data_IF_110998900767
#
_entry.id   IF_110998900767
#
_cell.length_a   1.000
_cell.length_b   1.000
_cell.length_c   1.000
_cell.angle_alpha   90.00
_cell.angle_beta   90.00
_cell.angle_gamma   90.00
#
_symmetry.space_group_name_H-M   'P 1'
#
loop_
_entity.id
_entity.type
_entity.pdbx_description
1 polymer ?
#
# COMPACT_ATOMS: atom_id res chain seq x y z
N UNK A 1 -23.40 3.27 3.66
CA UNK A 1 -22.25 3.07 4.42
C UNK A 1 -20.62 3.90 3.43
N UNK A 2 -20.82 5.27 3.34
CA UNK A 2 -19.45 6.27 2.75
C UNK A 2 -18.07 5.41 3.07
N UNK A 3 -17.56 6.18 2.22
CA UNK A 3 -15.86 5.94 2.39
C UNK A 3 -15.44 6.62 4.11
N UNK A 4 -15.97 7.69 4.04
CA UNK A 4 -15.72 8.48 5.52
C UNK A 4 -16.08 7.68 6.51
N UNK A 5 -17.26 7.32 6.23
CA UNK A 5 -17.84 6.36 7.65
C UNK A 5 -16.90 5.22 8.00
N UNK A 6 -16.85 4.19 6.52
CA UNK A 6 -15.54 3.14 6.83
C UNK A 6 -14.60 3.48 7.40
N UNK A 7 -13.70 4.36 7.10
CA UNK A 7 -12.63 5.21 8.04
C UNK A 7 -12.69 5.40 9.17
N UNK A 8 -13.59 5.99 9.36
CA UNK A 8 -14.07 5.96 11.17
C UNK A 8 -13.98 5.02 11.49
N UNK A 9 -14.65 4.17 11.21
CA UNK A 9 -14.97 2.71 11.66
C UNK A 9 -13.42 2.28 12.22
N UNK A 10 -12.89 2.25 11.29
CA UNK A 10 -11.43 1.62 11.02
C UNK A 10 -10.62 2.16 11.69
N UNK A 11 -10.77 3.95 12.60
CA UNK A 11 -9.69 4.43 13.06
C UNK A 11 -10.63 4.15 14.83
N UNK A 12 -11.84 3.59 14.88
CA UNK A 12 -12.42 3.27 16.33
C UNK A 12 -11.90 2.09 16.91
N UNK A 13 -11.31 1.22 15.79
CA UNK A 13 -10.97 -0.05 16.12
C UNK A 13 -9.25 -0.15 16.70
N UNK A 14 -8.54 1.24 16.04
CA UNK A 14 -7.03 1.00 16.06
C UNK A 14 -6.60 0.45 17.61
N UNK A 15 -7.16 1.59 18.80
CA UNK A 15 -6.46 1.33 20.06
C UNK A 15 -6.96 0.03 20.57
N UNK A 16 -7.89 -0.92 20.18
CA UNK A 16 -7.42 -2.43 20.81
C UNK A 16 -6.95 -3.33 19.68
N UNK A 17 -6.68 -3.16 18.74
CA UNK A 17 -6.28 -4.00 17.72
C UNK A 17 -4.73 -3.49 17.98
N UNK A 18 -4.07 -2.68 17.72
CA UNK A 18 -2.38 -2.35 17.70
C UNK A 18 -1.94 -3.15 19.33
N UNK A 19 -3.30 -3.43 20.01
CA UNK A 19 -2.11 -4.36 21.52
C UNK A 19 -2.11 -5.36 20.85
N UNK A 20 -2.69 -6.27 19.79
CA UNK A 20 -2.60 -7.56 19.34
C UNK A 20 -1.58 -7.91 18.00
N UNK A 21 -1.20 -6.65 16.91
CA UNK A 21 -0.52 -6.71 16.47
C UNK A 21 1.02 -6.48 16.31
N UNK A 22 1.66 -7.63 16.22
CA UNK A 22 3.48 -7.79 16.70
C UNK A 22 4.61 -7.60 15.44
N UNK A 23 3.64 -8.27 14.17
CA UNK A 23 4.44 -8.46 12.99
C UNK A 23 4.19 -7.41 11.98
N UNK A 24 4.59 -7.29 11.42
CA UNK A 24 4.31 -6.36 9.53
C UNK A 24 3.37 -6.79 8.80
N UNK A 25 3.35 -8.46 8.76
CA UNK A 25 1.82 -8.70 8.45
C UNK A 25 1.23 -9.05 8.80
N UNK A 26 0.70 -8.82 10.61
CA UNK A 26 -0.33 -8.40 11.51
C UNK A 26 -0.81 -6.70 10.99
N UNK A 27 0.25 -6.02 10.76
CA UNK A 27 -0.20 -4.92 10.54
C UNK A 27 -0.86 -4.88 9.39
N UNK A 28 -0.85 -5.44 7.96
CA UNK A 28 -1.40 -5.29 6.48
C UNK A 28 -2.68 -6.33 6.51
N UNK A 29 -2.62 -7.07 7.60
CA UNK A 29 -4.21 -8.55 7.35
C UNK A 29 -4.88 -7.67 8.60
N UNK A 30 -4.53 -6.55 9.73
CA UNK A 30 -5.01 -6.47 10.10
C UNK A 30 -5.85 -4.43 9.85
N UNK A 31 -5.21 -4.02 9.02
CA UNK A 31 -4.98 -2.51 9.60
C UNK A 31 -5.33 -2.07 8.09
N UNK A 32 -4.11 -2.19 7.05
CA UNK A 32 -3.95 -1.92 5.34
C UNK A 32 -5.32 -2.48 4.52
N UNK A 33 -4.93 -3.87 4.77
CA UNK A 33 -6.23 -4.78 3.20
C UNK A 33 -7.96 -4.03 3.96
N UNK A 34 -7.89 -3.84 5.45
CA UNK A 34 -9.42 -2.94 5.51
C UNK A 34 -9.54 -1.84 4.79
N UNK A 35 -7.87 -1.17 4.76
CA UNK A 35 -8.40 0.11 4.20
C UNK A 35 -8.16 -0.10 2.63
N UNK A 36 -7.65 -1.26 2.35
CA UNK A 36 -7.94 -0.82 0.55
C UNK A 36 -9.31 -1.62 0.17
N UNK A 37 -10.20 -2.29 1.36
CA UNK A 37 -11.35 -2.55 0.81
C UNK A 37 -12.22 -1.84 1.22
N UNK A 38 -11.98 -0.72 1.87
CA UNK A 38 -12.83 0.44 2.29
C UNK A 38 -12.70 1.24 0.95
N UNK A 39 -11.71 1.52 0.31
CA UNK A 39 -11.79 2.64 -0.99
C UNK A 39 -12.25 1.82 -2.06
N UNK A 40 -12.65 0.49 -1.70
CA UNK A 40 -14.11 0.13 -2.93
C UNK A 40 -13.29 -1.38 -4.05
N UNK A 41 -11.61 -1.74 -3.49
CA UNK A 41 -11.11 -3.12 -4.19
C UNK A 41 -11.51 -4.54 -3.42
N UNK A 42 -11.46 -5.73 -3.95
CA UNK A 42 -11.64 -6.66 -3.45
C UNK A 42 -10.22 -7.07 -3.40
N UNK A 43 -9.92 -7.14 -2.12
CA UNK A 43 -8.68 -8.18 -1.48
C UNK A 43 -8.39 -9.41 -1.75
N UNK A 44 -9.21 -9.81 -1.85
CA UNK A 44 -9.38 -11.30 -2.50
C UNK A 44 -9.72 -11.56 -3.70
N UNK A 45 -9.76 -10.26 -4.71
CA UNK A 45 -9.38 -11.50 -6.02
C UNK A 45 -8.42 -10.61 -6.49
N UNK A 46 -7.14 -11.81 -7.13
CA UNK A 46 -5.76 -11.06 -7.35
C UNK A 46 -5.88 -10.07 -8.64
N UNK A 47 -6.66 -10.41 -9.52
CA UNK A 47 -6.78 -9.46 -10.44
C UNK A 47 -7.18 -8.26 -10.29
N UNK A 48 -7.42 -7.59 -8.52
CA UNK A 48 -7.89 -6.33 -8.18
C UNK A 48 -7.25 -6.17 -7.80
N UNK A 49 -6.57 -6.89 -6.72
CA UNK A 49 -5.30 -6.44 -5.50
C UNK A 49 -4.49 -7.43 -6.14
N UNK A 50 -3.15 -7.26 -5.87
CA UNK A 50 -2.19 -8.54 -5.83
C UNK A 50 -1.10 -8.24 -4.91
N UNK A 51 -0.98 -9.12 -4.31
CA UNK A 51 0.04 -8.75 -2.82
C UNK A 51 1.30 -9.38 -3.75
N UNK A 52 2.82 -8.65 -3.14
CA UNK A 52 3.91 -9.31 -3.37
C UNK A 52 4.15 -8.96 -5.09
N UNK A 53 3.45 -7.92 -5.77
CA UNK A 53 4.02 -7.96 -6.86
C UNK A 53 5.55 -7.94 -7.18
N UNK A 54 6.29 -8.56 -8.44
CA UNK A 54 7.41 -8.27 -8.96
C UNK A 54 7.19 -7.75 -10.40
N UNK A 55 7.98 -7.32 -10.54
CA UNK A 55 8.48 -6.83 -11.65
C UNK A 55 9.35 -6.85 -12.18
N UNK A 56 10.06 -7.82 -13.19
CA UNK A 56 11.22 -8.43 -13.39
C UNK A 56 12.10 -7.02 -14.16
N UNK A 57 11.24 -6.03 -14.90
CA UNK A 57 12.58 -4.76 -15.31
C UNK A 57 13.43 -3.97 -14.59
N UNK A 58 14.60 -4.15 -14.26
CA UNK A 58 15.70 -3.46 -13.88
C UNK A 58 15.22 -3.30 -12.16
N UNK A 59 15.46 -4.10 -11.99
CA UNK A 59 14.74 -4.44 -10.27
C UNK A 59 15.49 -5.08 -9.66
N UNK A 60 15.72 -5.02 -8.67
CA UNK A 60 17.17 -6.01 -7.81
C UNK A 60 15.82 -7.46 -7.76
N UNK A 61 16.50 -8.23 -7.70
CA UNK A 61 16.24 -9.68 -7.77
C UNK A 61 15.37 -9.96 -6.21
N UNK A 62 14.04 -10.44 -5.86
CA UNK A 62 13.61 -10.64 -4.61
C UNK A 62 13.23 -9.77 -4.37
N UNK A 63 12.92 -8.42 -4.97
CA UNK A 63 12.23 -7.31 -4.22
C UNK A 63 10.82 -7.15 -5.08
N UNK A 64 9.99 -6.86 -3.72
CA UNK A 64 8.64 -6.68 -4.41
C UNK A 64 7.86 -5.86 -3.55
N UNK A 65 6.80 -5.48 -4.01
CA UNK A 65 5.73 -4.10 -3.48
C UNK A 65 4.75 -4.73 -2.78
N UNK A 66 4.73 -4.37 -1.51
CA UNK A 66 3.38 -5.39 -0.43
C UNK A 66 2.35 -5.67 -1.45
N UNK A 67 1.43 -4.79 -1.68
CA UNK A 67 0.43 -4.82 -2.52
C UNK A 67 0.29 -3.81 -4.05
N UNK A 68 -0.26 -4.17 -5.25
CA UNK A 68 -0.70 -3.43 -6.42
C UNK A 68 -2.10 -3.64 -6.49
N UNK A 69 -2.66 -2.64 -6.78
CA UNK A 69 -3.92 -2.59 -6.91
C UNK A 69 -3.99 -2.29 -8.55
N UNK A 70 -4.29 -3.61 -9.19
CA UNK A 70 -5.00 -3.14 -10.89
C UNK A 70 -6.22 -2.74 -11.29
N UNK A 71 -5.65 -2.81 -12.52
CA UNK A 71 -6.75 -1.82 -13.29
C UNK A 71 -6.58 -2.76 -14.95
N UNK A 72 -7.43 -3.49 -15.43
CA UNK A 72 -7.41 -4.22 -16.89
C UNK A 72 -5.93 -4.77 -16.63
N UNK A 73 -5.50 -5.19 -15.84
CA UNK A 73 -3.69 -6.33 -15.77
C UNK A 73 -2.64 -5.51 -15.57
N UNK A 74 -3.03 -3.99 -15.40
CA UNK A 74 -2.20 -3.08 -15.43
C UNK A 74 -2.26 -2.41 -13.64
N UNK A 75 -1.06 -2.22 -12.91
CA UNK A 75 -1.36 -1.58 -11.58
C UNK A 75 -0.79 -0.02 -11.81
N UNK A 76 -2.15 0.28 -10.69
CA UNK A 76 -2.74 1.60 -10.94
C UNK A 76 -2.39 2.24 -9.61
N UNK A 77 -1.88 1.57 -8.67
CA UNK A 77 -1.82 2.11 -7.52
C UNK A 77 -0.77 0.98 -6.47
N UNK A 78 0.26 1.23 -5.75
CA UNK A 78 1.40 0.74 -5.27
C UNK A 78 1.81 0.87 -3.53
N UNK A 79 1.42 -0.23 -2.87
CA UNK A 79 1.32 -0.01 -2.13
C UNK A 79 2.66 -0.50 -1.36
N UNK A 80 3.44 0.50 -0.30
CA UNK A 80 4.79 -0.82 0.37
C UNK A 80 4.36 0.26 2.33
N UNK A 81 4.12 -1.06 2.75
CA UNK A 81 3.56 -1.67 4.41
C UNK A 81 5.02 -1.49 5.44
N UNK A 82 4.85 -1.00 6.17
CA UNK A 82 5.45 -1.03 7.34
C UNK A 82 4.78 -1.94 8.37
N UNK A 83 5.55 -2.05 9.40
CA UNK A 83 5.03 -2.43 10.80
C UNK A 83 4.30 -1.02 11.62
N UNK A 84 3.09 -1.22 12.44
CA UNK A 84 2.37 0.04 12.85
C UNK A 84 3.38 0.44 13.25
N UNK A 85 4.52 0.32 14.08
CA UNK A 85 5.31 1.09 14.86
C UNK A 85 6.09 2.05 13.97
N UNK A 86 6.35 1.34 13.13
CA UNK A 86 7.81 2.15 12.26
C UNK A 86 7.40 3.71 11.76
N UNK A 87 8.40 4.75 12.05
CA UNK A 87 8.30 5.99 11.62
C UNK A 87 8.78 6.21 10.53
N UNK A 88 7.88 6.37 9.12
CA UNK A 88 7.59 6.36 8.04
C UNK A 88 9.00 7.52 7.83
N UNK A 89 8.82 8.64 8.50
CA UNK A 89 9.93 9.75 7.76
C UNK A 89 11.31 8.99 8.29
N UNK A 90 11.59 8.28 8.54
CA UNK A 90 13.10 7.08 8.69
C UNK A 90 13.15 5.82 7.92
N UNK A 91 11.57 5.56 7.09
CA UNK A 91 11.90 4.59 5.73
C UNK A 91 12.72 5.00 4.71
N UNK A 92 13.24 4.30 4.20
CA UNK A 92 13.50 4.59 2.87
C UNK A 92 12.77 3.52 1.81
N UNK A 93 11.67 4.85 0.99
CA UNK A 93 10.77 3.75 0.04
C UNK A 93 11.32 3.62 -1.22
N UNK A 94 12.36 2.79 -1.43
CA UNK A 94 13.11 2.50 -2.61
C UNK A 94 12.79 1.67 -3.49
N UNK A 95 12.02 0.82 -2.85
CA UNK A 95 11.10 -0.49 -3.37
C UNK A 95 10.30 0.50 -4.49
N UNK A 96 9.48 0.94 -3.07
CA UNK A 96 8.06 1.94 -3.79
C UNK A 96 8.79 2.70 -4.88
N UNK A 97 9.64 3.05 -4.52
CA UNK A 97 10.01 4.61 -5.72
C UNK A 97 10.52 3.69 -7.41
N UNK A 98 10.99 2.67 -6.84
CA UNK A 98 11.49 1.72 -7.99
C UNK A 98 10.34 1.17 -8.77
N UNK A 99 9.11 0.67 -8.20
CA UNK A 99 8.32 -0.19 -9.19
C UNK A 99 7.77 1.38 -9.66
N UNK A 100 7.28 2.60 -9.18
CA UNK A 100 6.79 3.18 -9.60
C UNK A 100 6.97 3.76 -10.66
N UNK A 101 8.49 3.72 -10.91
CA UNK A 101 9.44 4.32 -12.04
C UNK A 101 8.88 3.29 -13.44
N UNK A 102 8.60 1.92 -13.38
CA UNK A 102 8.79 0.90 -14.32
C UNK A 102 7.30 0.47 -13.86
N UNK A 103 6.03 1.05 -13.76
CA UNK A 103 5.12 0.83 -14.18
C UNK A 103 3.85 1.84 -14.68
N UNK A 104 2.96 1.57 -14.79
CA UNK A 104 2.12 2.38 -15.57
C UNK A 104 1.02 3.21 -13.52
N UNK A 105 1.76 2.94 -12.86
CA UNK A 105 1.13 3.51 -11.95
C UNK A 105 0.85 4.86 -11.43
N UNK A 106 -0.03 5.71 -10.92
CA UNK A 106 0.18 6.79 -10.70
C UNK A 106 0.01 7.11 -9.60
N UNK A 107 0.03 6.40 -8.45
CA UNK A 107 -0.22 6.57 -7.06
C UNK A 107 0.34 5.51 -6.46
N UNK A 108 1.20 5.90 -5.56
CA UNK A 108 1.79 5.23 -4.18
C UNK A 108 1.77 5.56 -2.78
N UNK A 109 1.96 4.77 -2.38
CA UNK A 109 1.42 4.34 -0.97
C UNK A 109 2.25 3.83 -0.23
N UNK A 110 3.34 4.92 0.77
CA UNK A 110 3.51 4.17 2.47
C UNK A 110 2.88 4.39 3.69
N UNK A 111 2.79 3.20 4.12
CA UNK A 111 1.94 3.33 5.10
C UNK A 111 2.30 2.51 5.99
N UNK A 112 1.98 2.73 7.93
CA UNK A 112 2.18 1.87 8.60
C UNK A 112 0.96 0.84 9.32
N UNK A 113 -0.22 1.31 8.60
CA UNK A 113 -1.52 1.22 9.13
C UNK A 113 -2.48 2.19 9.36
N UNK A 114 -1.35 3.10 10.39
CA UNK A 114 -1.75 4.10 11.07
C UNK A 114 -1.38 5.54 10.13
N UNK A 115 -0.74 5.84 10.08
CA UNK A 115 -0.62 6.62 8.83
C UNK A 115 -0.20 6.08 7.27
N UNK A 116 -0.60 7.19 6.63
CA UNK A 116 -0.16 7.07 4.52
C UNK A 116 -0.23 7.92 4.26
N UNK A 117 1.00 8.17 3.69
CA UNK A 117 1.92 8.77 2.94
C UNK A 117 1.42 8.70 1.02
N UNK A 118 1.17 9.79 0.68
CA UNK A 118 0.21 9.17 -0.83
C UNK A 118 1.53 10.02 -1.55
N UNK A 119 1.83 9.71 -2.84
CA UNK A 119 2.44 9.93 -3.80
C UNK A 119 2.21 9.68 -5.10
N UNK A 120 2.42 11.05 -5.62
CA UNK A 120 1.88 10.80 -7.46
C UNK A 120 2.65 11.22 -8.28
N UNK A 121 2.57 11.17 -9.95
CA UNK A 121 3.46 11.76 -10.76
C UNK A 121 2.90 13.16 -11.29
N UNK A 122 2.83 13.98 -10.30
CA UNK A 122 2.87 15.06 -10.55
C UNK A 122 3.55 16.36 -11.42
N UNK A 123 4.76 16.02 -11.65
CA UNK A 123 5.81 16.74 -12.20
C UNK A 123 6.33 16.29 -13.70
N UNK A 124 6.23 14.80 -13.64
CA UNK A 124 6.50 13.99 -14.99
C UNK A 124 6.37 12.66 -14.93
N UNK A 125 5.62 12.13 -16.03
CA UNK A 125 5.41 10.59 -16.08
C UNK A 125 6.18 9.74 -15.21
N UNK A 126 6.07 8.58 -14.38
CA UNK A 126 6.73 7.56 -13.49
C UNK A 126 7.97 8.13 -12.71
N UNK A 127 7.32 9.65 -12.59
CA UNK A 127 8.61 10.30 -11.45
C UNK A 127 7.35 10.31 -10.01
N UNK A 128 8.04 10.23 -8.85
CA UNK A 128 6.53 9.85 -7.54
C UNK A 128 7.21 11.20 -6.80
N UNK A 129 6.38 11.91 -6.63
CA UNK A 129 6.44 13.20 -6.11
C UNK A 129 5.84 12.60 -4.57
#
# INVERSE_FOLDING_TARGET
MDFIDKIRELAARLPKQLEHIQTEEATKNALIMPFITALGYNVFDPTEVTPELNADIGIKKGEKVDYAILREGKPIILFECKHHAADLSKVHASQLYRYFSVTSARFGVLTNGVIYWFFTDLEAPNKMD
#
